data_IF_351423198480
#
_entry.id   IF_351423198480
#
_cell.length_a   1.000
_cell.length_b   1.000
_cell.length_c   1.000
_cell.angle_alpha   90.00
_cell.angle_beta   90.00
_cell.angle_gamma   90.00
#
_symmetry.space_group_name_H-M   'P 1'
#
loop_
_entity.id
_entity.type
_entity.pdbx_description
1 polymer ?
#
# COMPACT_ATOMS: atom_id res chain seq x y z
N UNK A 1 -37.34 -4.66 8.95
CA UNK A 1 -37.48 -3.78 9.59
C UNK A 1 -36.02 -2.79 9.11
N UNK A 2 -36.13 -1.89 8.04
CA UNK A 2 -34.56 -1.02 7.86
C UNK A 2 -34.10 -0.09 8.91
N UNK A 3 -33.73 -0.05 9.99
CA UNK A 3 -33.00 0.77 10.70
C UNK A 3 -32.34 1.91 9.69
N UNK A 4 -32.77 2.87 9.49
CA UNK A 4 -32.66 4.42 8.94
C UNK A 4 -30.74 4.53 9.40
N UNK A 5 -29.73 4.38 9.04
CA UNK A 5 -28.94 5.25 9.63
C UNK A 5 -28.88 6.45 9.37
N UNK A 6 -28.56 6.79 10.56
CA UNK A 6 -28.60 8.52 10.90
C UNK A 6 -27.34 8.76 9.67
N UNK A 7 -27.52 9.16 8.49
CA UNK A 7 -26.35 10.31 8.00
C UNK A 7 -25.54 11.08 9.07
N UNK A 8 -24.56 10.29 9.24
CA UNK A 8 -23.44 11.33 9.74
C UNK A 8 -23.20 12.58 9.11
N UNK A 9 -23.72 13.72 9.43
CA UNK A 9 -23.31 15.01 8.83
C UNK A 9 -21.61 15.27 8.52
N UNK A 10 -21.64 14.85 7.32
CA UNK A 10 -19.98 14.69 6.94
C UNK A 10 -19.14 16.37 7.47
N UNK A 11 -18.35 16.06 8.33
CA UNK A 11 -17.36 17.22 8.63
C UNK A 11 -16.86 17.94 7.62
N UNK A 12 -16.76 19.11 7.17
CA UNK A 12 -15.76 19.86 6.78
C UNK A 12 -14.66 19.55 6.42
N UNK A 13 -13.92 18.41 7.20
CA UNK A 13 -13.12 17.78 6.90
C UNK A 13 -12.79 16.18 6.58
N UNK A 14 -14.01 15.71 5.94
CA UNK A 14 -13.47 14.59 4.65
C UNK A 14 -13.33 14.80 3.42
N UNK A 15 -12.14 14.75 3.04
CA UNK A 15 -11.38 14.84 2.04
C UNK A 15 -11.54 13.83 0.98
N UNK A 16 -12.30 13.43 0.72
CA UNK A 16 -12.23 12.24 -0.11
C UNK A 16 -13.58 12.00 -0.76
N UNK A 17 -14.14 11.41 -1.98
CA UNK A 17 -15.34 11.04 -2.67
C UNK A 17 -15.95 9.82 -2.21
N UNK A 18 -16.87 9.66 -1.40
CA UNK A 18 -17.13 8.25 -0.98
C UNK A 18 -18.00 7.34 -2.25
N UNK A 19 -17.79 5.99 -2.10
CA UNK A 19 -18.51 5.09 -2.91
C UNK A 19 -19.93 4.87 -2.44
N UNK A 20 -20.85 5.68 -3.08
CA UNK A 20 -22.17 5.49 -3.02
C UNK A 20 -22.91 4.28 -3.35
N UNK A 21 -22.26 3.28 -3.97
CA UNK A 21 -23.02 2.19 -4.39
C UNK A 21 -22.46 0.80 -3.16
N UNK A 22 -21.77 0.84 -2.22
CA UNK A 22 -21.59 0.28 -0.93
C UNK A 22 -22.36 0.43 -0.45
N UNK A 23 -23.30 1.61 -0.37
CA UNK A 23 -24.79 1.61 0.68
C UNK A 23 -25.62 0.11 -0.21
N UNK A 24 -25.63 -0.39 -1.41
CA UNK A 24 -26.41 -0.81 -1.49
C UNK A 24 -25.97 -2.67 -1.50
N UNK A 25 -24.56 -2.72 -1.09
CA UNK A 25 -24.51 -3.97 -0.90
C UNK A 25 -24.03 -4.38 0.26
N UNK A 26 -24.94 -5.81 0.84
CA UNK A 26 -24.92 -6.05 2.05
C UNK A 26 -23.22 -6.86 2.18
N UNK A 27 -22.43 -6.42 3.26
CA UNK A 27 -21.28 -6.86 3.42
C UNK A 27 -21.00 -6.88 4.72
N UNK A 28 -20.12 -7.78 5.50
CA UNK A 28 -19.75 -8.24 6.93
C UNK A 28 -19.48 -6.17 7.25
N UNK A 29 -19.08 -6.15 8.61
CA UNK A 29 -18.41 -4.95 9.29
C UNK A 29 -17.18 -5.53 9.49
N UNK A 30 -16.09 -4.79 8.62
CA UNK A 30 -14.61 -5.44 8.73
C UNK A 30 -14.08 -4.86 9.80
N UNK A 31 -13.64 -5.84 10.79
CA UNK A 31 -12.96 -6.06 11.84
C UNK A 31 -11.15 -6.53 11.63
N UNK A 32 -10.61 -5.89 11.15
CA UNK A 32 -9.17 -6.06 10.78
C UNK A 32 -7.99 -5.26 11.37
N UNK A 33 -7.04 -5.88 11.19
CA UNK A 33 -5.47 -5.54 11.45
C UNK A 33 -4.87 -5.41 10.20
N UNK A 34 -3.78 -4.75 9.86
CA UNK A 34 -2.74 -4.59 9.09
C UNK A 34 -1.44 -5.25 9.88
N UNK A 35 -0.63 -6.40 9.12
CA UNK A 35 0.70 -6.80 9.07
C UNK A 35 1.25 -6.69 7.84
N UNK A 36 1.99 -5.49 8.58
CA UNK A 36 3.01 -4.96 7.28
C UNK A 36 4.39 -6.04 7.44
N UNK A 37 5.02 -6.76 5.96
CA UNK A 37 5.79 -7.29 5.83
C UNK A 37 6.66 -7.15 5.08
N UNK A 38 6.81 -5.53 4.92
CA UNK A 38 7.93 -5.17 4.61
C UNK A 38 9.71 -5.17 4.51
N UNK A 39 9.58 -5.89 6.09
CA UNK A 39 11.27 -5.98 6.29
C UNK A 39 11.49 -7.31 6.61
N UNK A 40 10.44 -8.19 6.13
CA UNK A 40 10.44 -9.48 5.48
C UNK A 40 10.45 -9.82 4.10
N UNK A 41 9.54 -9.96 3.57
CA UNK A 41 8.65 -10.35 2.68
C UNK A 41 9.36 -9.32 1.59
N UNK A 42 9.04 -7.99 1.73
CA UNK A 42 9.34 -6.90 0.83
C UNK A 42 11.25 -7.25 0.95
N UNK A 43 11.74 -7.14 1.98
CA UNK A 43 13.49 -7.46 1.70
C UNK A 43 14.06 -8.65 0.95
N UNK A 44 13.04 -9.49 0.80
CA UNK A 44 13.47 -10.75 -0.12
C UNK A 44 13.20 -10.17 -1.88
N UNK A 45 12.61 -8.97 -2.25
CA UNK A 45 13.17 -8.50 -3.34
C UNK A 45 14.55 -8.43 -4.11
N UNK A 46 14.50 -9.12 -4.85
CA UNK A 46 15.86 -9.32 -5.41
C UNK A 46 16.60 -8.07 -5.68
N UNK A 47 17.80 -8.12 -4.63
CA UNK A 47 18.55 -7.02 -4.62
C UNK A 47 18.97 -6.16 -3.65
N UNK A 48 17.94 -6.21 -2.78
CA UNK A 48 17.32 -5.35 -1.91
C UNK A 48 17.90 -5.96 -0.37
N UNK A 49 18.56 -5.04 0.20
CA UNK A 49 19.04 -5.21 1.14
C UNK A 49 19.25 -4.48 2.63
N UNK A 50 18.25 -4.48 3.53
CA UNK A 50 18.87 -3.08 4.14
C UNK A 50 19.23 -3.06 5.53
N UNK A 51 19.95 -2.02 5.81
CA UNK A 51 20.91 -1.81 6.72
C UNK A 51 20.02 -1.78 8.28
N UNK A 52 20.80 -2.07 9.56
CA UNK A 52 19.69 -2.14 10.49
C UNK A 52 18.89 -0.73 11.04
N UNK A 53 19.91 0.55 10.95
CA UNK A 53 19.10 1.93 10.83
C UNK A 53 17.58 1.83 10.09
N UNK A 54 17.81 1.11 8.77
CA UNK A 54 17.00 1.61 7.69
C UNK A 54 15.54 0.82 8.25
N UNK A 55 15.89 -0.49 8.78
CA UNK A 55 14.71 -1.44 9.59
C UNK A 55 14.06 -0.82 10.90
N UNK A 56 14.68 -0.43 11.88
CA UNK A 56 14.12 0.66 12.26
C UNK A 56 13.70 2.03 12.21
N UNK A 57 14.32 2.73 11.24
CA UNK A 57 13.39 3.87 10.47
C UNK A 57 11.92 3.30 10.25
N UNK A 58 12.02 2.02 9.18
CA UNK A 58 10.91 1.74 8.63
C UNK A 58 9.52 1.21 9.58
N UNK A 59 10.09 0.56 10.35
CA UNK A 59 9.28 -0.08 11.75
C UNK A 59 8.75 0.97 12.53
N UNK A 60 9.42 1.95 12.59
CA UNK A 60 9.39 3.26 13.53
C UNK A 60 7.94 4.07 12.97
N UNK A 61 8.28 4.10 11.20
CA UNK A 61 7.31 5.13 10.60
C UNK A 61 5.71 3.98 10.85
N UNK A 62 5.88 2.52 10.60
CA UNK A 62 4.70 2.04 10.73
C UNK A 62 3.90 2.06 11.79
N UNK A 63 4.81 1.83 12.79
CA UNK A 63 4.10 2.01 14.59
C UNK A 63 3.69 3.35 14.68
N UNK A 64 3.94 4.52 14.07
CA UNK A 64 3.57 5.99 14.36
C UNK A 64 2.17 5.95 13.20
N UNK A 65 2.00 5.13 12.07
CA UNK A 65 0.71 5.25 11.23
C UNK A 65 -0.04 4.35 12.02
N UNK A 66 0.00 3.82 13.06
CA UNK A 66 -1.10 2.72 14.01
C UNK A 66 -0.91 0.88 13.56
N UNK A 67 -0.20 0.49 12.58
CA UNK A 67 0.16 -0.49 11.69
C UNK A 67 0.14 -1.34 13.30
N UNK A 68 -0.98 -2.64 13.18
CA UNK A 68 -0.95 -3.55 14.45
C UNK A 68 0.02 -4.50 14.24
N UNK A 69 0.36 -4.94 13.31
CA UNK A 69 1.42 -5.75 13.32
C UNK A 69 2.91 -5.56 12.47
N UNK A 70 4.29 -5.73 12.77
CA UNK A 70 5.04 -5.54 11.69
C UNK A 70 5.97 -7.04 11.83
N UNK A 71 5.77 -7.79 10.60
CA UNK A 71 6.99 -8.55 10.82
C UNK A 71 8.57 -8.31 10.53
N UNK A 72 9.43 -8.10 10.92
CA UNK A 72 10.71 -7.58 11.00
C UNK A 72 11.14 -8.45 10.43
N UNK A 73 11.24 -9.53 10.34
CA UNK A 73 12.41 -10.30 9.54
C UNK A 73 12.46 -11.93 9.99
N UNK A 74 13.48 -12.52 9.80
CA UNK A 74 13.33 -14.09 9.33
C UNK A 74 14.68 -14.54 10.52
N UNK A 75 14.74 -14.71 11.93
CA UNK A 75 15.91 -14.49 12.49
C UNK A 75 17.01 -15.36 12.53
N UNK A 76 16.64 -16.85 11.71
CA UNK A 76 17.75 -17.80 11.36
C UNK A 76 18.42 -18.02 10.29
N UNK A 77 18.20 -16.33 9.36
CA UNK A 77 19.04 -16.39 8.13
C UNK A 77 20.05 -15.94 8.61
N UNK A 78 20.70 -15.32 9.87
CA UNK A 78 21.70 -14.61 9.81
C UNK A 78 22.26 -14.72 11.66
N UNK A 79 23.14 -14.04 12.10
CA UNK A 79 23.18 -13.67 13.73
C UNK A 79 22.95 -12.34 13.26
N UNK A 80 23.31 -11.69 12.15
CA UNK A 80 22.83 -9.74 11.66
C UNK A 80 21.42 -9.82 11.90
N UNK A 81 20.96 -10.43 11.24
CA UNK A 81 19.39 -10.05 11.12
C UNK A 81 18.51 -10.90 12.50
N UNK A 82 19.47 -11.81 13.02
CA UNK A 82 18.53 -12.11 14.46
C UNK A 82 19.12 -10.80 15.38
N UNK A 83 19.90 -10.23 15.31
CA UNK A 83 20.03 -8.92 16.00
C UNK A 83 19.04 -7.72 15.78
N UNK A 84 18.86 -7.27 14.63
CA UNK A 84 17.77 -6.62 14.17
C UNK A 84 16.73 -6.72 14.83
N UNK A 85 15.86 -7.78 14.16
CA UNK A 85 14.95 -8.46 14.73
C UNK A 85 14.59 -8.34 15.92
N UNK A 86 15.17 -8.43 17.04
CA UNK A 86 15.34 -8.36 18.59
C UNK A 86 15.61 -6.94 18.88
N UNK A 87 16.48 -6.28 18.17
CA UNK A 87 16.61 -4.60 18.62
C UNK A 87 15.22 -3.58 18.29
N UNK A 88 14.18 -4.43 16.85
CA UNK A 88 13.31 -4.18 16.85
C UNK A 88 11.94 -4.84 17.60
N UNK A 89 12.44 -5.72 18.23
CA UNK A 89 11.52 -5.96 19.15
C UNK A 89 11.31 -5.31 20.70
N UNK A 90 12.55 -4.83 21.07
CA UNK A 90 12.37 -3.75 22.08
C UNK A 90 12.94 -2.63 22.09
N UNK A 91 12.27 -2.02 21.02
CA UNK A 91 11.37 -0.29 20.81
C UNK A 91 10.84 -0.21 21.80
N UNK A 92 9.88 -1.05 22.14
CA UNK A 92 8.88 -0.58 22.52
C UNK A 92 7.74 0.44 21.92
N UNK A 93 7.57 -0.42 21.23
CA UNK A 93 6.75 0.23 19.82
C UNK A 93 4.91 -0.16 20.17
N UNK A 94 4.13 0.47 20.05
CA UNK A 94 2.32 -0.58 19.91
C UNK A 94 2.43 -1.73 19.12
N UNK A 95 3.06 -1.25 17.76
CA UNK A 95 2.97 -2.57 17.33
C UNK A 95 3.24 -4.04 17.69
N UNK A 96 2.64 -5.23 17.33
CA UNK A 96 3.38 -6.45 17.78
C UNK A 96 4.29 -6.56 16.92
N UNK A 97 5.96 -7.41 17.47
CA UNK A 97 6.40 -7.71 16.08
C UNK A 97 6.15 -9.65 15.84
N UNK A 98 6.58 -9.77 15.08
CA UNK A 98 6.08 -10.62 14.48
C UNK A 98 7.95 -11.32 13.45
N UNK A 99 7.83 -12.53 13.57
CA UNK A 99 9.37 -12.97 12.42
C UNK A 99 8.44 -14.29 12.03
N UNK A 100 9.38 -14.42 11.28
CA UNK A 100 8.97 -16.38 10.06
C UNK A 100 9.72 -16.80 10.65
N UNK A 101 9.25 -18.33 10.94
CA UNK A 101 9.58 -19.36 11.62
C UNK A 101 9.14 -20.51 10.34
N UNK A 102 10.31 -21.65 10.04
CA UNK A 102 10.09 -22.86 9.98
C UNK A 102 9.73 -23.53 11.06
N UNK A 103 8.68 -24.38 10.62
CA UNK A 103 8.20 -25.33 11.59
C UNK A 103 9.52 -26.08 11.99
N UNK A 104 10.35 -25.76 12.98
CA UNK A 104 11.56 -26.70 13.20
C UNK A 104 11.90 -25.84 14.63
N UNK A 105 12.18 -26.90 15.49
CA UNK A 105 12.55 -26.26 17.43
C UNK A 105 13.52 -24.88 16.84
N UNK A 106 14.45 -25.19 16.38
CA UNK A 106 15.94 -24.07 16.17
C UNK A 106 15.50 -22.82 15.70
N UNK A 107 14.45 -22.55 15.19
CA UNK A 107 14.11 -21.35 14.66
C UNK A 107 13.28 -20.89 15.29
N UNK A 108 12.16 -21.62 16.06
CA UNK A 108 10.84 -21.10 16.99
C UNK A 108 12.07 -20.43 18.54
N UNK A 109 13.26 -21.28 18.88
CA UNK A 109 14.35 -20.45 19.38
C UNK A 109 15.04 -19.50 19.58
N UNK A 110 15.44 -19.02 18.28
CA UNK A 110 15.99 -18.11 17.65
C UNK A 110 14.78 -16.36 17.82
N UNK A 111 13.27 -17.01 17.28
CA UNK A 111 12.38 -16.54 17.89
C UNK A 111 12.04 -16.28 19.12
N UNK A 112 12.31 -17.15 20.11
CA UNK A 112 12.37 -16.81 21.72
C UNK A 112 13.24 -15.78 21.98
N UNK A 113 14.82 -16.25 21.49
CA UNK A 113 15.61 -15.28 22.45
C UNK A 113 15.84 -13.77 21.45
N UNK A 114 14.47 -13.48 20.59
CA UNK A 114 14.63 -12.14 19.64
C UNK A 114 13.43 -11.10 20.58
N UNK A 115 12.53 -12.12 21.23
CA UNK A 115 11.59 -11.54 22.73
C UNK A 115 10.47 -11.13 21.73
N UNK A 116 10.38 -11.79 20.48
CA UNK A 116 8.88 -11.52 19.74
C UNK A 116 7.60 -11.89 20.28
N UNK A 117 6.42 -10.52 19.80
CA UNK A 117 5.11 -10.91 20.54
C UNK A 117 4.64 -12.01 19.74
N UNK A 118 5.06 -12.31 18.57
CA UNK A 118 4.20 -13.73 17.66
C UNK A 118 5.41 -14.29 16.91
N UNK A 119 5.05 -15.69 16.39
CA UNK A 119 5.83 -16.24 15.77
C UNK A 119 5.19 -16.82 14.74
N UNK A 120 5.76 -16.67 13.02
CA UNK A 120 4.97 -17.20 12.19
C UNK A 120 5.36 -18.77 11.59
N UNK A 121 4.94 -19.88 12.49
CA UNK A 121 5.44 -20.85 11.55
C UNK A 121 4.61 -21.30 10.44
N UNK A 122 5.95 -21.38 9.21
CA UNK A 122 4.78 -22.14 8.05
C UNK A 122 4.93 -23.50 7.16
N UNK A 123 3.93 -23.76 6.89
CA UNK A 123 4.67 -24.94 6.03
C UNK A 123 3.50 -25.38 4.86
N UNK A 124 4.41 -25.72 3.70
CA UNK A 124 3.05 -26.22 2.56
C UNK A 124 2.69 -27.40 2.65
N UNK A 125 1.53 -27.31 2.19
CA UNK A 125 0.63 -27.65 2.05
C UNK A 125 0.30 -28.55 0.69
N UNK A 126 0.21 -27.59 -0.32
CA UNK A 126 0.38 -28.30 -1.95
C UNK A 126 1.28 -29.33 -2.44
N UNK A 127 0.41 -29.81 -3.33
CA UNK A 127 1.28 -31.15 -3.70
C UNK A 127 2.54 -30.99 -4.42
N UNK A 128 2.03 -29.54 -5.02
CA UNK A 128 3.56 -29.27 -6.12
C UNK A 128 4.44 -29.06 -4.82
N UNK A 129 4.55 -28.15 -3.78
CA UNK A 129 5.53 -27.93 -2.88
C UNK A 129 6.01 -29.19 -1.91
N UNK A 130 5.09 -29.85 -1.77
CA UNK A 130 5.43 -31.05 -0.95
C UNK A 130 5.95 -32.23 -1.36
N UNK A 131 5.94 -32.04 -2.92
CA UNK A 131 6.55 -32.89 -4.18
C UNK A 131 8.32 -32.69 -4.36
N UNK A 132 7.97 -31.03 -4.84
CA UNK A 132 9.54 -30.62 -5.46
C UNK A 132 9.96 -29.73 -4.83
N UNK A 133 9.27 -29.51 -3.23
CA UNK A 133 10.11 -28.29 -2.64
C UNK A 133 10.92 -29.19 -1.38
N UNK A 134 10.12 -29.93 -0.75
CA UNK A 134 10.41 -30.50 0.56
C UNK A 134 10.45 -31.94 0.67
N UNK A 135 10.06 -32.59 -0.89
CA UNK A 135 10.46 -34.02 -0.81
C UNK A 135 10.06 -34.64 0.74
N UNK A 136 8.81 -34.26 1.62
CA UNK A 136 7.94 -35.21 2.54
C UNK A 136 6.54 -35.09 2.07
N UNK A 137 5.93 -35.94 2.84
CA UNK A 137 4.62 -36.37 2.91
C UNK A 137 3.63 -34.66 3.67
N UNK A 138 2.57 -34.66 3.41
CA UNK A 138 1.74 -33.60 4.30
C UNK A 138 1.78 -34.26 5.92
N UNK A 139 1.60 -35.56 6.32
CA UNK A 139 1.60 -35.80 7.30
C UNK A 139 3.09 -35.51 8.28
N UNK A 140 3.50 -35.69 7.45
CA UNK A 140 5.05 -35.11 8.24
C UNK A 140 5.35 -34.21 8.27
N UNK A 141 5.06 -33.12 7.18
CA UNK A 141 4.83 -31.32 7.89
C UNK A 141 4.34 -31.04 8.56
N UNK A 142 2.94 -31.40 8.70
CA UNK A 142 1.84 -31.21 10.13
C UNK A 142 2.45 -32.07 10.84
N UNK A 143 3.34 -32.98 11.30
CA UNK A 143 3.77 -33.38 12.12
C UNK A 143 4.70 -32.41 12.81
N UNK A 144 5.65 -31.81 11.97
CA UNK A 144 6.89 -30.84 12.05
C UNK A 144 6.18 -29.76 12.83
N UNK A 145 5.00 -29.03 12.13
CA UNK A 145 4.47 -27.95 12.23
C UNK A 145 3.78 -28.05 14.03
N UNK A 146 2.65 -29.44 14.13
CA UNK A 146 3.13 -29.46 15.78
C UNK A 146 3.23 -29.65 16.74
N UNK A 147 4.70 -30.31 16.47
CA UNK A 147 5.71 -30.08 17.50
C UNK A 147 5.91 -28.55 17.61
N UNK A 148 6.59 -27.84 16.72
CA UNK A 148 7.11 -26.42 16.90
C UNK A 148 5.65 -25.50 16.86
N UNK A 149 4.85 -25.52 17.44
CA UNK A 149 3.32 -25.28 17.96
C UNK A 149 3.20 -25.03 19.11
N UNK A 150 3.66 -26.39 19.40
CA UNK A 150 3.44 -26.85 20.97
C UNK A 150 4.54 -26.18 21.42
N UNK A 151 5.60 -26.49 21.32
CA UNK A 151 6.89 -25.57 22.13
C UNK A 151 6.72 -24.29 21.46
N UNK A 152 6.36 -23.70 20.91
CA UNK A 152 6.27 -22.14 20.91
C UNK A 152 5.47 -21.75 22.03
N UNK A 153 3.99 -22.09 22.14
CA UNK A 153 2.95 -21.99 23.24
C UNK A 153 3.56 -22.05 24.27
N UNK A 154 3.93 -23.21 24.97
CA UNK A 154 4.88 -23.68 25.74
C UNK A 154 5.68 -22.52 26.81
N UNK A 155 6.23 -22.03 25.76
CA UNK A 155 7.08 -21.21 26.18
C UNK A 155 6.75 -19.41 25.47
N UNK A 156 5.35 -19.51 25.72
CA UNK A 156 4.69 -18.27 26.16
C UNK A 156 4.44 -17.00 24.77
N UNK A 157 5.00 -17.73 23.73
CA UNK A 157 4.88 -17.38 21.91
C UNK A 157 3.54 -17.14 21.29
N UNK A 158 2.95 -15.83 20.87
CA UNK A 158 1.59 -16.31 20.54
C UNK A 158 2.27 -16.62 18.77
N UNK A 159 1.36 -17.37 18.40
CA UNK A 159 1.36 -18.76 17.13
C UNK A 159 0.63 -18.09 15.99
N UNK A 160 1.29 -17.82 14.63
CA UNK A 160 0.55 -17.56 13.54
C UNK A 160 0.93 -19.05 12.89
N UNK A 161 0.05 -19.94 12.53
CA UNK A 161 0.29 -21.04 11.93
C UNK A 161 -0.26 -20.61 9.80
N UNK A 162 0.62 -20.39 9.38
CA UNK A 162 0.80 -20.08 7.77
C UNK A 162 0.40 -21.75 6.92
N UNK A 163 -0.09 -21.78 6.17
CA UNK A 163 0.05 -22.74 4.94
C UNK A 163 0.31 -21.63 3.66
N UNK A 164 1.85 -21.99 3.06
CA UNK A 164 2.35 -21.55 2.25
C UNK A 164 1.34 -22.51 1.49
N UNK A 165 1.39 -21.90 0.01
CA UNK A 165 1.23 -22.24 -1.51
C UNK A 165 -0.42 -22.84 -1.38
N UNK A 166 -1.04 -21.70 -0.26
CA UNK A 166 -2.71 -22.62 0.13
C UNK A 166 -3.59 -21.85 -0.92
N UNK A 167 -3.48 -21.39 -2.32
CA UNK A 167 -4.14 -21.27 -3.23
C UNK A 167 -4.27 -22.21 -3.98
N UNK A 168 -3.00 -23.29 -4.13
CA UNK A 168 -2.91 -24.70 -5.09
C UNK A 168 -3.66 -25.71 -4.25
N UNK A 169 -3.63 -25.37 -2.78
CA UNK A 169 -3.86 -26.88 -1.59
C UNK A 169 -5.33 -26.98 -2.26
N UNK A 170 -5.82 -27.94 -2.00
CA UNK A 170 -7.18 -28.54 -1.90
C UNK A 170 -8.06 -27.85 -0.87
N UNK A 171 -8.84 -27.37 -0.89
CA UNK A 171 -9.40 -26.26 0.57
C UNK A 171 -10.14 -27.16 1.75
N UNK A 172 -10.59 -28.73 1.27
CA UNK A 172 -10.48 -29.55 2.38
C UNK A 172 -9.50 -29.81 3.20
N UNK A 173 -8.14 -30.05 2.28
CA UNK A 173 -6.91 -30.27 3.33
C UNK A 173 -6.73 -29.07 4.18
N UNK A 174 -6.87 -27.83 3.50
CA UNK A 174 -6.72 -26.88 4.49
C UNK A 174 -7.63 -26.42 6.01
N UNK A 175 -8.94 -26.91 5.31
CA UNK A 175 -9.78 -26.98 6.67
C UNK A 175 -9.70 -28.07 7.80
N UNK A 176 -9.59 -29.32 7.51
CA UNK A 176 -9.14 -30.21 7.97
C UNK A 176 -7.39 -29.64 9.08
N UNK A 177 -6.35 -29.39 8.54
CA UNK A 177 -5.37 -28.92 8.75
C UNK A 177 -5.80 -27.48 9.80
N UNK A 178 -6.50 -26.70 9.34
CA UNK A 178 -6.61 -25.88 10.44
C UNK A 178 -7.47 -26.13 11.32
N UNK A 179 -8.36 -27.20 11.44
CA UNK A 179 -9.10 -27.70 12.48
C UNK A 179 -8.41 -28.50 13.68
N UNK A 180 -7.30 -28.90 13.26
CA UNK A 180 -7.13 -29.59 13.81
C UNK A 180 -5.99 -29.03 15.19
N UNK A 181 -5.08 -28.31 14.05
CA UNK A 181 -4.41 -27.11 15.22
C UNK A 181 -5.18 -26.52 16.23
N UNK A 182 -6.21 -25.54 14.98
CA UNK A 182 -7.27 -25.06 16.27
C UNK A 182 -7.11 -25.66 17.47
N UNK A 183 -8.30 -26.89 17.24
CA UNK A 183 -8.42 -27.62 18.49
C UNK A 183 -6.96 -28.38 19.59
N UNK A 184 -5.76 -28.60 19.14
CA UNK A 184 -5.10 -29.14 19.67
C UNK A 184 -4.15 -27.90 20.29
N UNK A 185 -4.23 -26.73 19.75
CA UNK A 185 -3.11 -25.74 19.90
C UNK A 185 -3.76 -24.09 20.13
N UNK A 186 -3.88 -23.68 20.98
CA UNK A 186 -4.17 -22.50 21.24
C UNK A 186 -3.79 -21.07 20.25
N UNK A 187 -3.52 -21.59 18.89
CA UNK A 187 -3.09 -20.76 17.73
C UNK A 187 -3.82 -19.16 17.94
N UNK A 188 -2.99 -17.94 17.53
CA UNK A 188 -3.81 -16.67 17.76
C UNK A 188 -3.77 -16.70 16.34
N UNK A 189 -3.47 -17.14 14.73
CA UNK A 189 -4.10 -16.97 13.46
C UNK A 189 -3.36 -18.20 12.72
N UNK A 190 -4.81 -18.21 11.96
CA UNK A 190 -4.24 -19.43 10.71
C UNK A 190 -4.00 -18.03 9.65
N UNK A 191 -3.14 -18.66 8.88
CA UNK A 191 -2.61 -17.23 7.21
C UNK A 191 -2.69 -18.70 6.42
N UNK A 192 -3.19 -17.77 5.26
CA UNK A 192 -3.39 -18.14 3.58
C UNK A 192 -2.84 -17.73 2.95
N UNK A 193 -1.65 -17.90 2.46
CA UNK A 193 -0.79 -17.76 1.22
C UNK A 193 -0.89 -17.39 0.02
N UNK A 194 -1.15 -16.75 -0.61
CA UNK A 194 -1.36 -16.86 -2.32
C UNK A 194 -0.05 -17.02 -2.81
N UNK A 195 0.75 -17.77 -2.39
CA UNK A 195 2.06 -17.58 -2.69
C UNK A 195 2.78 -17.67 -4.29
N UNK A 196 1.88 -17.82 -5.32
CA UNK A 196 2.61 -17.67 -6.65
C UNK A 196 1.38 -16.50 -6.87
N UNK A 197 0.52 -16.01 -6.42
CA UNK A 197 -0.31 -14.75 -7.35
C UNK A 197 -1.01 -15.54 -8.16
N UNK A 198 -2.27 -16.48 -7.78
CA UNK A 198 -2.96 -16.67 -8.84
C UNK A 198 -4.45 -16.79 -8.34
N UNK A 199 -4.88 -16.67 -7.48
CA UNK A 199 -6.05 -15.84 -7.05
C UNK A 199 -6.63 -14.50 -7.53
N UNK A 200 -7.76 -14.32 -7.83
CA UNK A 200 -8.23 -13.23 -8.16
C UNK A 200 -9.45 -12.54 -7.13
N UNK A 201 -10.16 -11.64 -6.81
CA UNK A 201 -11.14 -10.98 -5.50
C UNK A 201 -12.16 -12.35 -5.30
N UNK A 202 -12.83 -13.11 -6.56
CA UNK A 202 -13.82 -14.08 -6.54
C UNK A 202 -13.14 -15.06 -5.51
N UNK A 203 -12.44 -15.81 -6.54
CA UNK A 203 -11.87 -17.32 -5.63
C UNK A 203 -11.16 -16.94 -4.16
N UNK A 204 -10.62 -15.72 -4.28
CA UNK A 204 -10.08 -15.34 -3.09
C UNK A 204 -10.71 -15.36 -1.94
N UNK A 205 -12.35 -14.36 -2.34
CA UNK A 205 -13.23 -14.30 -1.41
C UNK A 205 -14.31 -15.95 -1.10
N UNK A 206 -14.28 -16.42 -1.79
CA UNK A 206 -14.60 -18.00 -1.82
C UNK A 206 -13.49 -18.90 -0.82
N UNK A 207 -11.98 -18.56 -1.36
CA UNK A 207 -11.57 -19.10 0.03
C UNK A 207 -11.42 -19.41 1.09
N UNK A 208 -11.39 -17.83 1.23
CA UNK A 208 -11.50 -17.18 3.00
C UNK A 208 -12.67 -17.58 3.30
N UNK A 209 -13.76 -17.23 2.81
CA UNK A 209 -15.51 -17.31 3.47
C UNK A 209 -15.66 -19.43 3.44
N UNK A 210 -15.00 -19.90 2.61
CA UNK A 210 -15.13 -21.68 3.22
C UNK A 210 -14.23 -21.79 4.52
N UNK A 211 -12.69 -21.13 4.74
CA UNK A 211 -11.57 -21.45 5.84
C UNK A 211 -12.62 -20.64 6.94
N UNK A 212 -13.03 -19.29 7.06
CA UNK A 212 -14.02 -18.56 7.52
C UNK A 212 -14.84 -19.31 8.29
N UNK A 213 -15.91 -20.16 7.58
CA UNK A 213 -17.22 -21.23 8.13
C UNK A 213 -16.31 -22.87 9.02
N UNK A 214 -15.42 -22.37 8.66
CA UNK A 214 -14.64 -23.90 9.18
C UNK A 214 -14.15 -23.97 10.88
N UNK A 215 -13.49 -22.39 10.92
CA UNK A 215 -12.65 -22.25 12.17
C UNK A 215 -13.09 -21.19 12.64
N UNK A 216 -12.91 -20.86 13.85
CA UNK A 216 -13.09 -19.41 15.08
C UNK A 216 -11.95 -18.92 15.15
N UNK A 217 -10.61 -19.58 14.73
CA UNK A 217 -9.24 -18.67 14.71
C UNK A 217 -9.62 -17.70 13.86
N UNK A 218 -8.92 -16.55 14.00
CA UNK A 218 -8.26 -15.70 13.27
C UNK A 218 -7.84 -15.83 11.88
N UNK A 219 -8.01 -15.48 10.71
CA UNK A 219 -7.64 -15.93 9.77
C UNK A 219 -6.40 -14.70 8.58
N UNK A 220 -5.43 -15.18 8.47
CA UNK A 220 -4.16 -13.26 8.09
C UNK A 220 -4.51 -14.09 6.55
N UNK A 221 -4.52 -13.23 5.60
CA UNK A 221 -4.25 -13.42 4.00
C UNK A 221 -3.00 -12.55 3.70
N UNK A 222 -2.43 -13.93 2.48
CA UNK A 222 -0.78 -12.90 2.52
C UNK A 222 -1.24 -12.85 0.59
N UNK A 223 -0.86 -12.00 0.24
CA UNK A 223 -1.67 -12.21 -1.07
C UNK A 223 0.18 -11.21 -2.20
N UNK A 224 0.71 -12.15 -3.35
CA UNK A 224 1.60 -11.91 -4.24
C UNK A 224 1.11 -11.07 -5.71
N UNK A 225 1.16 -10.58 -5.94
CA UNK A 225 0.83 -9.37 -6.95
C UNK A 225 1.32 -9.96 -8.56
N UNK A 226 1.25 -11.54 -9.06
CA UNK A 226 1.78 -12.00 -9.85
C UNK A 226 1.02 -11.66 -11.51
N UNK A 227 -0.67 -11.33 -11.32
CA UNK A 227 -1.39 -11.13 -11.55
C UNK A 227 -2.03 -9.35 -11.78
N UNK A 228 -1.32 -8.32 -10.56
CA UNK A 228 -1.70 -7.47 -10.53
C UNK A 228 -3.01 -7.07 -9.77
N UNK A 229 -3.04 -7.78 -8.90
CA UNK A 229 -4.36 -8.29 -8.10
C UNK A 229 -4.11 -8.24 -6.64
N UNK A 230 -3.09 -8.40 -6.51
CA UNK A 230 -2.66 -8.81 -4.75
C UNK A 230 -3.50 -7.86 -4.06
N UNK A 231 -3.85 -6.25 -4.08
CA UNK A 231 -4.36 -5.68 -3.24
C UNK A 231 -5.90 -5.74 -3.46
N UNK A 232 -6.96 -6.10 -4.97
CA UNK A 232 -7.72 -6.32 -4.66
C UNK A 232 -8.25 -7.79 -4.06
N UNK A 233 -7.51 -8.72 -3.91
CA UNK A 233 -7.48 -9.83 -3.26
C UNK A 233 -7.22 -9.57 -1.84
N UNK A 234 -6.22 -8.74 -1.35
CA UNK A 234 -6.31 -8.52 -0.02
C UNK A 234 -7.91 -8.21 0.60
N UNK A 235 -8.58 -6.77 -0.10
CA UNK A 235 -10.10 -6.00 0.00
C UNK A 235 -11.08 -7.75 -0.01
N UNK A 236 -10.80 -8.79 -0.53
CA UNK A 236 -12.13 -9.80 -0.85
C UNK A 236 -11.90 -10.44 0.45
N UNK A 237 -10.77 -10.48 0.09
CA UNK A 237 -10.29 -11.17 1.29
C UNK A 237 -10.80 -11.00 3.11
N UNK A 238 -10.58 -9.31 3.33
CA UNK A 238 -11.21 -8.91 4.70
C UNK A 238 -12.94 -9.04 4.47
N UNK A 239 -13.55 -9.05 3.10
CA UNK A 239 -14.74 -8.43 3.18
C UNK A 239 -15.45 -10.22 3.46
N UNK A 240 -14.42 -11.35 3.32
CA UNK A 240 -14.77 -12.84 3.41
C UNK A 240 -14.57 -13.14 4.67
N UNK A 241 -14.32 -12.08 5.57
CA UNK A 241 -14.18 -12.79 6.89
C UNK A 241 -12.19 -12.72 7.94
N UNK A 242 -11.41 -12.24 6.70
CA UNK A 242 -10.12 -12.72 6.92
C UNK A 242 -9.70 -11.14 7.91
N UNK A 243 -9.53 -11.31 9.54
CA UNK A 243 -9.00 -10.39 10.23
C UNK A 243 -7.82 -9.77 9.90
N UNK A 244 -6.44 -10.42 9.68
CA UNK A 244 -5.46 -9.67 9.22
C UNK A 244 -5.24 -9.89 7.50
N UNK A 245 -4.41 -8.45 7.70
CA UNK A 245 -4.09 -8.18 6.19
C UNK A 245 -2.59 -8.04 5.80
N UNK A 246 -1.85 -8.61 5.21
CA UNK A 246 -0.76 -8.29 4.60
C UNK A 246 -0.33 -7.47 3.90
N UNK A 247 0.56 -6.44 3.87
CA UNK A 247 0.90 -5.57 3.30
C UNK A 247 2.08 -5.61 2.72
N UNK A 248 3.26 -4.72 1.93
CA UNK A 248 4.75 -4.00 1.81
C UNK A 248 4.14 -2.71 1.32
N UNK A 249 4.94 -1.96 1.67
CA UNK A 249 5.55 -0.36 1.28
C UNK A 249 5.83 -1.13 -0.12
N UNK A 250 5.32 -0.07 -0.86
CA UNK A 250 5.28 0.32 -2.47
C UNK A 250 4.84 -1.14 -3.31
N UNK A 251 4.51 -2.20 -2.29
CA UNK A 251 3.71 -3.52 -2.91
C UNK A 251 5.09 -3.93 -3.35
N UNK A 252 6.61 -3.69 -2.66
CA UNK A 252 7.46 -4.73 -2.77
C UNK A 252 8.07 -6.19 -2.24
N UNK A 253 8.41 -7.17 -3.33
CA UNK A 253 8.65 -8.21 -2.69
C UNK A 253 9.07 -9.42 -3.70
N UNK A 254 8.88 -10.58 -3.04
CA UNK A 254 9.07 -11.62 -4.15
C UNK A 254 9.00 -11.15 -5.81
N UNK A 255 9.54 -11.63 -6.79
CA UNK A 255 9.22 -11.72 -7.93
C UNK A 255 7.69 -10.58 -8.00
N UNK A 256 6.83 -9.77 -8.56
CA UNK A 256 6.24 -8.95 -8.88
C UNK A 256 5.71 -8.15 -6.86
N UNK A 257 5.88 -8.34 -6.23
CA UNK A 257 5.49 -8.03 -5.10
C UNK A 257 4.47 -8.77 -4.42
N UNK A 258 4.02 -7.84 -3.70
CA UNK A 258 2.71 -8.05 -2.36
C UNK A 258 1.28 -7.13 -2.66
N UNK A 259 0.64 -7.09 -1.99
CA UNK A 259 -0.33 -6.23 -1.69
C UNK A 259 0.35 -4.87 -0.97
N UNK A 260 -0.08 -3.85 -1.97
CA UNK A 260 0.09 -2.09 -1.50
C UNK A 260 -0.09 -1.97 -0.19
N UNK A 261 0.60 -1.44 0.51
CA UNK A 261 0.13 -0.71 1.85
C UNK A 261 -0.66 0.70 1.70
N UNK A 262 -0.22 1.17 0.91
CA UNK A 262 -0.58 2.20 0.38
C UNK A 262 -1.76 2.00 0.11
N UNK A 263 -2.36 1.29 -1.06
CA UNK A 263 -3.48 1.38 -2.16
C UNK A 263 -4.49 0.60 -0.97
N UNK A 264 -4.05 -0.44 -0.12
CA UNK A 264 -5.06 -1.07 1.06
C UNK A 264 -5.69 -0.09 1.88
N UNK A 265 -4.65 0.64 2.66
CA UNK A 265 -5.23 1.49 3.73
C UNK A 265 -5.90 2.80 3.45
N UNK A 266 -5.90 3.16 1.29
CA UNK A 266 -6.49 4.08 1.60
C UNK A 266 -7.96 3.82 0.99
N UNK A 267 -8.06 2.18 0.58
CA UNK A 267 -9.30 1.99 -0.31
C UNK A 267 -10.24 1.37 0.84
N UNK A 268 -9.36 1.16 2.50
CA UNK A 268 -10.27 0.34 3.51
C UNK A 268 -10.97 2.31 4.27
N UNK A 269 -10.22 3.20 4.22
CA UNK A 269 -10.29 4.67 4.32
C UNK A 269 -11.47 5.07 3.68
N UNK A 270 -11.68 5.60 2.51
CA UNK A 270 -12.51 5.58 1.34
C UNK A 270 -13.61 4.53 1.18
N UNK A 271 -13.70 3.57 0.80
CA UNK A 271 -14.67 2.39 0.51
C UNK A 271 -15.45 1.93 1.94
N UNK A 272 -14.44 1.99 3.21
CA UNK A 272 -15.10 1.37 4.06
C UNK A 272 -15.31 1.88 5.19
N UNK A 273 -14.65 3.26 5.37
CA UNK A 273 -14.51 4.52 6.95
C UNK A 273 -14.14 3.93 7.63
N UNK A 274 -12.81 3.50 7.46
CA UNK A 274 -11.48 2.86 8.36
C UNK A 274 -10.92 4.20 8.35
N UNK A 275 -10.72 4.77 8.95
CA UNK A 275 -9.75 6.21 9.10
C UNK A 275 -8.67 5.93 10.35
N UNK A 276 -8.39 4.59 11.25
CA UNK A 276 -8.09 5.32 12.60
C UNK A 276 -6.04 5.31 12.00
N UNK A 277 -5.82 4.57 10.44
CA UNK A 277 -4.31 4.84 10.18
C UNK A 277 -4.14 5.80 9.75
N UNK A 278 -2.67 6.52 10.06
CA UNK A 278 -2.36 8.21 10.07
C UNK A 278 -1.66 8.00 8.60
N UNK A 279 -2.93 7.85 7.82
CA UNK A 279 -2.74 7.77 6.13
C UNK A 279 -1.43 9.07 5.54
N UNK A 280 -1.68 10.01 6.38
CA UNK A 280 -0.63 11.76 5.56
C UNK A 280 0.48 11.20 5.98
N UNK A 281 1.32 10.27 6.51
CA UNK A 281 2.89 9.35 6.26
C UNK A 281 2.48 8.97 5.09
N UNK A 282 1.84 8.31 4.19
CA UNK A 282 2.13 7.13 2.94
C UNK A 282 3.62 7.90 2.17
N UNK A 283 3.23 8.89 1.77
CA UNK A 283 4.27 9.41 0.48
C UNK A 283 5.82 9.49 1.14
N UNK A 284 5.70 10.01 2.60
CA UNK A 284 7.34 10.06 2.98
C UNK A 284 7.75 8.71 3.49
N UNK A 285 6.67 7.67 3.62
CA UNK A 285 7.05 6.10 3.81
C UNK A 285 7.10 5.27 2.82
N UNK A 286 6.82 5.94 1.26
CA UNK A 286 7.17 5.24 0.01
C UNK A 286 8.42 5.96 -0.74
N UNK A 287 8.60 7.00 -0.09
CA UNK A 287 9.92 7.89 -0.75
C UNK A 287 11.08 6.92 0.27
N UNK A 288 11.12 7.01 1.41
CA UNK A 288 11.99 6.26 2.31
C UNK A 288 12.40 4.77 2.09
N UNK A 289 10.94 4.04 2.00
CA UNK A 289 11.23 2.59 1.24
C UNK A 289 11.73 2.63 -0.10
N UNK A 290 11.89 3.40 -0.98
CA UNK A 290 12.37 3.40 -2.04
C UNK A 290 13.53 4.32 -2.53
N UNK A 291 14.24 4.52 -1.27
CA UNK A 291 15.16 4.92 -1.52
C UNK A 291 16.03 4.30 -0.79
N UNK A 292 15.64 3.79 0.31
CA UNK A 292 16.57 2.11 1.14
C UNK A 292 16.34 0.65 0.19
N UNK A 293 15.39 0.51 -0.43
CA UNK A 293 15.65 0.10 -1.20
C UNK A 293 16.02 -0.01 -2.70
N UNK A 294 16.28 1.06 -3.54
CA UNK A 294 16.75 1.49 -4.62
C UNK A 294 15.53 1.31 -5.81
N UNK A 295 14.59 0.81 -5.12
CA UNK A 295 12.96 0.40 -5.90
C UNK A 295 12.40 2.01 -6.06
N UNK A 296 12.45 2.10 -7.09
CA UNK A 296 11.67 3.21 -7.06
C UNK A 296 10.01 3.23 -8.20
N UNK A 297 8.89 3.37 -7.12
CA UNK A 297 7.46 2.90 -7.67
C UNK A 297 7.24 3.61 -8.98
N UNK A 298 6.33 3.20 -10.04
CA UNK A 298 6.44 3.62 -10.98
C UNK A 298 5.67 4.88 -11.28
N UNK A 299 6.17 5.88 -11.90
CA UNK A 299 4.90 7.28 -11.60
C UNK A 299 4.04 7.02 -11.73
N UNK A 300 2.86 6.38 -12.50
CA UNK A 300 1.47 6.21 -12.47
C UNK A 300 1.03 4.96 -11.06
N UNK A 301 1.80 4.80 -10.53
CA UNK A 301 1.46 3.95 -9.40
C UNK A 301 0.03 4.95 -8.36
N UNK A 302 -0.66 4.30 -8.01
CA UNK A 302 -1.93 4.61 -7.23
C UNK A 302 -1.14 5.22 -5.68
N UNK A 303 -1.77 6.05 -5.47
CA UNK A 303 -1.69 6.60 -4.54
C UNK A 303 -0.52 7.75 -4.00
N UNK A 304 0.76 7.14 -4.49
CA UNK A 304 1.96 7.72 -3.78
C UNK A 304 2.87 8.10 -5.30
N UNK A 305 2.66 7.56 -6.48
CA UNK A 305 2.94 7.68 -7.67
C UNK A 305 3.08 9.19 -7.73
N UNK A 306 4.11 10.00 -8.75
CA UNK A 306 4.41 11.17 -9.24
C UNK A 306 3.32 11.55 -9.82
N UNK A 307 2.41 11.03 -10.68
CA UNK A 307 1.47 11.61 -11.52
C UNK A 307 0.20 11.32 -10.66
N UNK A 308 -0.45 10.46 -9.55
CA UNK A 308 -1.34 10.58 -8.76
C UNK A 308 -1.89 11.52 -8.52
N UNK A 309 -1.11 12.97 -7.90
CA UNK A 309 -1.61 14.13 -8.06
C UNK A 309 -1.75 15.18 -9.46
N UNK A 310 -0.96 14.69 -10.38
CA UNK A 310 -0.52 15.37 -11.19
C UNK A 310 -1.60 15.58 -12.56
N UNK A 311 -1.86 16.68 -13.20
CA UNK A 311 -3.08 17.14 -14.14
C UNK A 311 -2.52 17.97 -15.09
N UNK A 312 -2.46 17.58 -16.37
CA UNK A 312 -1.70 18.55 -17.57
C UNK A 312 -2.76 18.97 -18.19
N UNK A 313 -4.34 18.00 -18.77
CA UNK A 313 -5.74 18.52 -19.59
C UNK A 313 -6.44 20.05 -19.01
N UNK A 314 -5.97 20.65 -20.31
CA UNK A 314 -7.20 21.96 -19.89
C UNK A 314 -8.20 21.38 -19.05
N UNK A 315 -8.96 20.84 -19.01
CA UNK A 315 -10.85 20.62 -18.99
C UNK A 315 -10.70 19.95 -17.40
N UNK A 316 -9.25 18.91 -17.46
CA UNK A 316 -9.44 19.00 -16.30
C UNK A 316 -8.83 19.87 -14.67
N UNK A 317 -8.04 20.31 -15.34
CA UNK A 317 -7.30 21.83 -14.64
C UNK A 317 -8.28 22.71 -14.22
N UNK A 318 -9.12 22.88 -14.95
CA UNK A 318 -9.93 24.03 -14.73
C UNK A 318 -11.40 23.31 -14.15
N UNK A 319 -11.31 22.10 -14.21
CA UNK A 319 -12.35 21.93 -12.80
C UNK A 319 -11.70 21.71 -11.48
N UNK A 320 -10.61 20.83 -11.08
CA UNK A 320 -9.97 20.76 -10.30
C UNK A 320 -9.73 22.30 -9.38
N UNK A 321 -9.72 23.47 -10.10
CA UNK A 321 -8.88 24.60 -9.71
C UNK A 321 -10.44 25.66 -8.92
N UNK A 322 -11.92 24.89 -9.64
CA UNK A 322 -12.90 25.07 -9.24
C UNK A 322 -13.50 24.56 -7.82
N UNK A 323 -13.57 22.73 -8.06
CA UNK A 323 -13.24 22.09 -7.19
C UNK A 323 -12.73 20.49 -7.22
N UNK A 324 -11.62 20.19 -6.61
CA UNK A 324 -11.22 19.34 -6.85
C UNK A 324 -11.53 17.85 -6.98
N UNK A 325 -12.57 17.65 -6.01
CA UNK A 325 -13.39 16.37 -6.11
C UNK A 325 -13.78 15.96 -7.49
N UNK A 326 -14.05 16.89 -8.78
CA UNK A 326 -14.20 16.84 -9.87
C UNK A 326 -13.55 15.31 -10.51
N UNK A 327 -12.22 15.26 -10.27
CA UNK A 327 -11.12 14.59 -11.07
C UNK A 327 -10.14 14.09 -9.79
N UNK A 328 -10.26 14.42 -8.46
CA UNK A 328 -9.48 13.65 -7.37
C UNK A 328 -10.89 12.83 -6.50
N UNK A 329 -10.46 11.35 -6.48
CA UNK A 329 -10.88 10.84 -5.28
C UNK A 329 -10.93 11.58 -4.24
N UNK A 330 -9.46 11.35 -3.54
CA UNK A 330 -9.11 12.36 -2.61
C UNK A 330 -8.55 13.31 -2.28
N UNK A 331 -8.06 13.71 -1.70
CA UNK A 331 -7.20 15.39 -1.55
C UNK A 331 -5.95 15.04 -1.34
N UNK A 332 -4.81 15.65 -1.99
CA UNK A 332 -3.37 14.72 -2.00
C UNK A 332 -2.70 14.84 -0.36
N UNK A 333 -3.23 15.88 0.57
CA UNK A 333 -2.69 15.91 1.78
C UNK A 333 -3.36 14.73 2.52
N UNK A 334 -4.72 14.32 2.24
CA UNK A 334 -4.63 12.56 2.86
C UNK A 334 -4.19 11.47 2.81
N UNK A 335 -2.91 11.88 2.27
CA UNK A 335 -1.72 11.00 2.00
C UNK A 335 -0.44 11.56 1.97
N UNK A 336 -0.10 12.69 2.44
CA UNK A 336 0.77 13.58 2.46
C UNK A 336 1.23 14.10 0.93
N UNK A 337 0.55 14.06 0.34
CA UNK A 337 1.35 13.86 -1.28
C UNK A 337 1.00 15.90 -1.27
N UNK A 338 0.77 16.24 -2.51
CA UNK A 338 1.02 17.45 -3.25
C UNK A 338 0.27 17.32 -4.75
N UNK A 339 -0.90 18.36 -4.56
CA UNK A 339 -1.14 18.52 -6.41
C UNK A 339 -0.27 19.17 -7.22
N UNK A 340 0.48 18.54 -7.90
CA UNK A 340 1.09 19.18 -9.54
C UNK A 340 0.05 19.62 -10.36
N UNK A 341 -0.09 20.63 -11.28
CA UNK A 341 -0.44 21.51 -12.62
C UNK A 341 0.53 21.30 -13.43
N UNK A 342 0.40 21.01 -14.56
CA UNK A 342 1.43 21.03 -15.15
C UNK A 342 1.15 21.56 -16.31
N UNK A 343 1.98 22.73 -17.43
CA UNK A 343 1.46 23.25 -18.62
C UNK A 343 2.39 22.72 -19.94
N UNK A 344 1.32 21.82 -20.78
CA UNK A 344 1.65 21.60 -21.98
C UNK A 344 0.78 22.10 -22.86
N UNK A 345 0.90 21.42 -24.33
CA UNK A 345 0.44 21.58 -25.28
C UNK A 345 -1.31 21.54 -25.15
N UNK A 346 -1.61 20.69 -24.09
CA UNK A 346 -3.21 20.80 -24.05
C UNK A 346 -3.91 21.52 -22.98
N UNK A 347 -3.17 22.54 -22.36
CA UNK A 347 -3.57 23.29 -21.70
C UNK A 347 -3.99 24.70 -22.32
N UNK A 348 -5.97 24.60 -21.75
CA UNK A 348 -6.22 26.17 -22.37
C UNK A 348 -6.01 26.87 -21.70
N UNK A 349 -6.13 28.37 -22.07
CA UNK A 349 -6.51 29.91 -21.90
C UNK A 349 -7.15 29.83 -20.60
N UNK A 350 -8.34 28.92 -19.98
CA UNK A 350 -8.90 28.99 -18.47
C UNK A 350 -7.84 28.62 -17.34
N UNK A 351 -7.55 27.23 -18.18
CA UNK A 351 -6.20 26.39 -17.28
C UNK A 351 -4.75 27.04 -16.72
N UNK A 352 -4.46 27.56 -18.01
CA UNK A 352 -3.14 28.33 -17.92
C UNK A 352 -3.32 30.13 -17.17
N UNK A 353 -4.49 30.38 -17.03
CA UNK A 353 -5.23 31.68 -15.75
C UNK A 353 -4.90 31.29 -14.98
N UNK A 354 -5.53 30.13 -14.49
CA UNK A 354 -5.86 29.54 -12.89
C UNK A 354 -4.46 29.28 -12.53
N UNK A 355 -3.73 28.78 -13.22
CA UNK A 355 -2.46 28.30 -12.95
C UNK A 355 -1.97 29.48 -12.09
N UNK A 356 -1.17 30.21 -13.66
CA UNK A 356 -0.89 31.38 -13.31
C UNK A 356 -1.23 32.07 -12.35
N UNK A 357 -2.63 32.36 -11.74
CA UNK A 357 -2.66 32.91 -10.61
C UNK A 357 -2.06 32.57 -9.26
N UNK A 358 -2.55 30.83 -9.32
CA UNK A 358 -1.95 30.34 -8.31
C UNK A 358 -0.64 30.45 -8.08
N UNK A 359 0.19 30.53 -8.78
CA UNK A 359 1.65 31.15 -8.79
C UNK A 359 2.16 32.35 -8.30
N UNK A 360 0.72 33.11 -8.37
CA UNK A 360 0.85 34.40 -8.13
C UNK A 360 1.48 35.84 -8.95
N UNK A 361 0.78 35.40 -10.11
CA UNK A 361 0.97 35.86 -11.50
C UNK A 361 -0.17 36.63 -12.33
N UNK A 362 -0.48 37.45 -12.46
CA UNK A 362 -1.65 38.12 -13.34
C UNK A 362 -1.38 38.82 -14.54
N UNK A 363 -1.88 38.22 -16.04
CA UNK A 363 -2.12 38.66 -17.02
C UNK A 363 -3.31 39.08 -17.73
N UNK A 364 -2.79 40.32 -18.68
CA UNK A 364 -4.16 40.30 -19.34
C UNK A 364 -4.55 39.51 -20.55
N UNK A 365 -5.80 39.28 -21.20
CA UNK A 365 -6.05 38.25 -22.42
C UNK A 365 -5.20 38.36 -23.40
N UNK A 366 -4.14 39.53 -23.81
CA UNK A 366 -3.46 39.38 -24.81
C UNK A 366 -2.26 38.67 -24.58
N UNK A 367 -1.97 39.01 -23.32
CA UNK A 367 -0.39 38.42 -23.08
C UNK A 367 -0.29 37.12 -23.00
N UNK A 368 -2.01 36.33 -22.09
CA UNK A 368 -2.21 35.19 -22.12
C UNK A 368 -2.79 34.23 -23.37
N UNK A 369 -2.81 34.77 -23.86
CA UNK A 369 -2.96 34.28 -25.54
C UNK A 369 -1.11 34.24 -26.45
N UNK A 370 -0.95 35.13 -26.09
CA UNK A 370 0.67 35.17 -26.64
C UNK A 370 1.38 34.16 -25.57
N UNK A 371 1.16 33.88 -24.50
CA UNK A 371 2.18 33.00 -23.58
C UNK A 371 1.39 31.46 -24.06
N UNK A 372 -0.09 31.57 -24.09
CA UNK A 372 -0.53 30.19 -25.01
C UNK A 372 0.18 29.46 -26.02
N UNK A 373 0.96 30.59 -27.29
CA UNK A 373 1.31 30.18 -28.51
C UNK A 373 2.60 29.56 -27.94
N UNK A 374 3.25 30.66 -27.02
CA UNK A 374 4.53 30.19 -26.68
C UNK A 374 4.99 28.68 -26.18
N UNK A 375 4.27 28.39 -24.87
CA UNK A 375 3.59 27.40 -24.13
C UNK A 375 3.66 25.83 -25.10
N UNK A 376 2.73 25.97 -26.67
CA UNK A 376 2.69 25.32 -27.20
C UNK A 376 4.02 24.52 -28.05
N UNK A 377 4.58 25.68 -28.71
CA UNK A 377 6.08 25.88 -29.52
C UNK A 377 6.92 25.16 -28.63
N UNK A 378 7.19 25.86 -26.96
CA UNK A 378 7.85 25.23 -26.43
C UNK A 378 8.22 23.48 -25.73
N UNK A 379 6.49 23.21 -25.75
CA UNK A 379 6.55 21.90 -25.76
C UNK A 379 6.72 20.60 -26.45
N UNK A 380 6.42 21.74 -28.08
CA UNK A 380 6.59 20.99 -29.24
C UNK A 380 8.16 21.02 -29.26
N UNK A 381 8.62 21.93 -29.31
CA UNK A 381 10.13 21.67 -29.56
C UNK A 381 11.02 20.65 -29.02
N UNK A 382 10.52 20.88 -27.32
CA UNK A 382 11.42 19.96 -26.33
C UNK A 382 10.78 18.32 -25.84
N UNK A 383 9.35 18.00 -27.12
CA UNK A 383 8.96 17.28 -26.78
C UNK A 383 8.62 16.80 -25.13
N UNK A 384 7.97 18.38 -24.53
CA UNK A 384 8.16 18.09 -22.98
C UNK A 384 7.20 18.99 -22.01
N UNK A 385 6.39 18.74 -21.12
CA UNK A 385 5.32 19.64 -20.25
C UNK A 385 6.57 20.42 -19.71
N UNK A 386 6.08 21.80 -19.97
CA UNK A 386 6.61 22.96 -19.10
C UNK A 386 7.03 23.29 -17.66
N UNK A 387 8.34 22.87 -17.15
CA UNK A 387 8.68 23.03 -15.40
C UNK A 387 7.82 24.77 -15.44
N UNK A 388 7.90 24.61 -14.03
CA UNK A 388 7.03 25.60 -13.09
C UNK A 388 8.45 27.25 -13.62
N UNK A 389 9.54 27.13 -13.64
CA UNK A 389 10.72 27.95 -13.51
C UNK A 389 10.51 28.30 -15.36
N UNK A 390 9.87 27.60 -16.14
CA UNK A 390 10.31 27.91 -17.75
C UNK A 390 8.86 28.66 -17.86
N UNK A 391 7.81 28.25 -17.09
CA UNK A 391 6.69 29.06 -17.35
C UNK A 391 6.85 30.67 -16.72
N UNK A 392 7.34 30.49 -15.41
CA UNK A 392 7.28 31.95 -15.00
C UNK A 392 9.21 32.81 -15.58
N UNK A 393 9.84 32.29 -16.58
CA UNK A 393 10.24 32.80 -17.79
C UNK A 393 9.65 33.14 -18.65
N UNK A 394 8.95 32.61 -19.59
CA UNK A 394 7.99 32.90 -20.49
C UNK A 394 6.85 33.79 -20.22
N UNK A 395 6.53 34.01 -19.02
CA UNK A 395 5.56 34.86 -18.18
C UNK A 395 6.14 36.41 -18.41
N UNK A 396 7.74 36.20 -18.20
CA UNK A 396 8.43 37.39 -18.05
C UNK A 396 8.61 37.88 -19.44
N UNK A 397 9.29 37.00 -20.34
CA UNK A 397 9.05 37.66 -21.85
C UNK A 397 7.97 37.94 -22.42
N UNK A 398 6.78 37.29 -22.30
CA UNK A 398 5.81 37.78 -22.63
C UNK A 398 4.63 39.58 -22.07
N UNK A 399 5.47 39.81 -21.02
CA UNK A 399 5.49 40.91 -20.26
C UNK A 399 6.07 41.55 -20.70
N UNK A 400 8.00 41.51 -21.09
CA UNK A 400 8.70 42.58 -21.68
C UNK A 400 8.37 42.90 -23.37
N UNK A 401 7.80 41.87 -23.86
CA UNK A 401 7.64 41.98 -25.59
C UNK A 401 6.10 43.04 -25.49
N UNK A 402 5.08 43.00 -24.75
CA UNK A 402 4.02 44.08 -24.81
C UNK A 402 4.57 44.95 -24.14
N UNK A 403 5.59 45.41 -23.43
CA UNK A 403 5.87 46.88 -23.08
C UNK A 403 6.74 47.63 -23.89
N UNK A 404 7.48 46.62 -24.94
CA UNK A 404 8.03 47.31 -26.01
C UNK A 404 6.95 47.85 -27.15
N UNK A 405 6.33 46.60 -27.54
CA UNK A 405 5.23 46.68 -28.52
C UNK A 405 4.23 48.40 -28.44
N UNK A 406 4.17 48.42 -26.61
CA UNK A 406 3.34 49.63 -26.23
C UNK A 406 3.66 50.65 -26.19
N UNK A 407 5.46 51.01 -26.28
CA UNK A 407 5.56 52.17 -26.64
C UNK A 407 6.44 52.94 -27.92
N UNK A 408 6.49 51.25 -28.62
CA UNK A 408 6.62 51.68 -30.15
C UNK A 408 5.19 52.59 -30.88
N UNK A 409 3.93 52.09 -30.42
CA UNK A 409 2.53 52.60 -30.68
C UNK A 409 2.37 54.07 -30.04
N UNK A 410 3.36 54.39 -29.07
CA UNK A 410 3.27 55.81 -28.85
C UNK A 410 3.85 57.06 -28.84
N UNK A 411 4.85 56.46 -29.99
CA UNK A 411 6.25 57.09 -30.79
C UNK A 411 5.27 57.10 -32.13
N UNK A 412 4.68 56.78 -32.43
CA UNK A 412 3.61 56.81 -34.11
C UNK A 412 2.61 57.59 -34.07
N UNK A 413 2.36 58.16 -32.50
CA UNK A 413 1.17 59.08 -32.50
C UNK A 413 1.14 60.56 -32.19
N UNK A 414 2.20 60.99 -32.60
CA UNK A 414 2.72 62.30 -32.64
C UNK A 414 3.01 62.96 -34.25
#
# INVERSE_FOLDING_TARGET
>A
MRKSRETATMSESEQYSRNTLMDFIDYRPLDIEICDVTLRDGEQTPGVVFSKEQKLAIASELDSMGIEVIEAGFPVVSAYEKEIVKEIANQGFNSRICCLSRAVRGDVDAALECDVDIVSIFIAMSDMHLKYKYHRSLEEMLGCAKEAIEYATDHGLKVRFAAEDASRTPVDRLKQAFKEVEKEYKVQYVSLADTVGILNPTTTHYLVSEIFNSVKTSICMHCHDDLGMATANTLAAAEAGAKQLHTTVNAIGERAGNASLEEVLVALRVQYGIDRYDTTRLNALSRMVSEYSGITPSVNKAVVGQNAFTHESGIHVAAILEEPRTYELFLPEMVGGKRNLIVGKHTGTKALKGIINSIGFCLEREELCALIEKVKVCTEEKHKSISREQLEKLITQVKQEQKNSGSEKEKFSI
#
